data_IF_281047475586
#
_entry.id   IF_281047475586
#
_cell.length_a   1.000
_cell.length_b   1.000
_cell.length_c   1.000
_cell.angle_alpha   90.00
_cell.angle_beta   90.00
_cell.angle_gamma   90.00
#
_symmetry.space_group_name_H-M   'P 1'
#
loop_
_entity.id
_entity.type
_entity.pdbx_description
1 polymer ?
#
# COMPACT_ATOMS: atom_id res chain seq x y z
N UNK A 1 31.73 -19.15 -7.07
CA UNK A 1 30.64 -18.59 -7.17
C UNK A 1 29.28 -17.69 -6.22
N UNK A 2 30.39 -17.47 -4.86
CA UNK A 2 29.28 -16.87 -3.55
C UNK A 2 29.58 -15.71 -3.52
N UNK A 3 30.41 -14.12 -4.60
CA UNK A 3 31.09 -13.26 -4.15
C UNK A 3 29.61 -12.21 -4.52
N UNK A 4 28.74 -12.44 -4.92
CA UNK A 4 27.90 -11.85 -5.42
C UNK A 4 26.72 -11.76 -4.73
N UNK A 5 26.29 -12.68 -4.34
CA UNK A 5 25.02 -12.39 -3.15
C UNK A 5 24.97 -11.65 -1.31
N UNK A 6 26.15 -11.84 -1.22
CA UNK A 6 26.84 -11.03 -0.13
C UNK A 6 26.92 -9.47 -0.81
N UNK A 7 26.95 -9.23 -1.82
CA UNK A 7 26.90 -7.95 -2.03
C UNK A 7 25.85 -7.39 -2.26
N UNK A 8 24.63 -8.09 -2.98
CA UNK A 8 23.64 -8.09 -3.57
C UNK A 8 22.69 -8.15 -1.94
N UNK A 9 22.69 -8.36 -0.81
CA UNK A 9 22.50 -8.62 0.50
C UNK A 9 22.75 -7.23 1.18
N UNK A 10 23.76 -7.01 0.75
CA UNK A 10 23.95 -5.38 1.75
C UNK A 10 23.97 -4.20 0.54
N UNK A 11 23.58 -4.40 -0.23
CA UNK A 11 22.79 -3.19 -0.99
C UNK A 11 21.47 -2.76 -1.15
N UNK A 12 20.64 -4.08 -0.66
CA UNK A 12 19.52 -4.36 -0.10
C UNK A 12 18.92 -3.78 1.23
N UNK A 13 20.00 -4.26 2.24
CA UNK A 13 20.34 -3.82 3.65
C UNK A 13 20.74 -2.03 3.62
N UNK A 14 21.48 -1.61 2.81
CA UNK A 14 21.62 -0.23 2.50
C UNK A 14 20.46 1.11 2.21
N UNK A 15 20.08 0.51 1.02
CA UNK A 15 18.46 0.78 0.44
C UNK A 15 17.25 0.93 0.69
N UNK A 16 17.36 -0.16 2.28
CA UNK A 16 16.11 -0.24 2.98
C UNK A 16 16.64 0.43 4.41
N UNK A 17 17.51 0.49 4.88
CA UNK A 17 18.06 1.73 6.19
C UNK A 17 18.20 3.20 5.66
N UNK A 18 18.68 3.39 4.54
CA UNK A 18 18.11 4.76 3.90
C UNK A 18 16.84 5.75 3.28
N UNK A 19 15.81 4.18 3.65
CA UNK A 19 14.48 4.80 3.12
C UNK A 19 14.20 5.95 4.57
N UNK A 20 13.64 6.98 3.95
CA UNK A 20 13.25 7.77 4.89
C UNK A 20 11.87 7.58 5.49
N UNK A 21 12.03 6.76 6.80
CA UNK A 21 10.29 6.48 6.67
C UNK A 21 10.27 7.20 7.92
N UNK A 22 8.68 8.28 8.06
CA UNK A 22 8.55 8.99 9.12
C UNK A 22 8.71 8.32 10.81
N UNK A 23 9.56 8.84 11.45
CA UNK A 23 10.08 8.31 12.53
C UNK A 23 9.01 8.27 13.61
N UNK A 24 7.68 8.84 13.16
CA UNK A 24 6.56 8.90 14.45
C UNK A 24 5.36 9.27 13.35
N UNK A 25 4.91 7.41 12.82
CA UNK A 25 3.89 7.48 12.20
C UNK A 25 2.57 7.21 12.81
N UNK A 26 1.70 7.57 13.02
CA UNK A 26 0.06 7.54 13.60
C UNK A 26 -1.01 7.06 12.76
N UNK A 27 -0.69 5.65 12.89
CA UNK A 27 -2.07 5.14 11.85
C UNK A 27 -3.05 4.88 12.58
N UNK A 28 -3.95 5.15 11.85
CA UNK A 28 -5.42 5.88 12.13
C UNK A 28 -6.16 4.25 12.76
N UNK A 29 -5.65 2.79 11.95
CA UNK A 29 -6.69 1.86 12.90
C UNK A 29 -4.70 0.65 12.91
N UNK A 30 -5.21 -0.24 14.00
CA UNK A 30 -3.86 -1.17 14.54
C UNK A 30 -3.97 -2.20 13.26
N UNK A 31 -4.91 -2.44 12.26
CA UNK A 31 -4.80 -3.18 11.43
C UNK A 31 -3.52 -2.68 10.45
N UNK A 32 -3.48 -1.51 9.92
CA UNK A 32 -2.41 -0.83 9.62
C UNK A 32 -0.88 -0.41 9.93
N UNK A 33 -1.10 -0.48 11.72
CA UNK A 33 0.59 -0.39 12.48
C UNK A 33 0.90 -2.31 11.82
N UNK A 34 0.04 -2.74 12.34
CA UNK A 34 0.49 -4.31 11.84
C UNK A 34 0.78 -4.78 10.68
N UNK A 35 0.43 -4.36 9.69
CA UNK A 35 0.91 -4.47 8.29
C UNK A 35 2.17 -3.66 8.25
N UNK A 36 2.14 -2.49 8.48
CA UNK A 36 3.46 -1.76 8.22
C UNK A 36 4.37 -2.98 8.71
N UNK A 37 4.57 -3.21 10.37
CA UNK A 37 5.23 -4.02 10.70
C UNK A 37 5.74 -4.85 10.03
N UNK A 38 4.92 -5.51 9.55
CA UNK A 38 5.09 -6.69 8.41
C UNK A 38 5.75 -6.26 7.26
N UNK A 39 5.46 -5.30 6.60
CA UNK A 39 6.47 -4.89 5.50
C UNK A 39 8.15 -4.33 6.23
N UNK A 40 7.85 -3.67 6.86
CA UNK A 40 9.33 -3.19 7.45
C UNK A 40 10.06 -5.15 7.83
N UNK A 41 9.73 -5.89 8.67
CA UNK A 41 10.29 -7.03 8.34
C UNK A 41 10.65 -7.61 7.44
N UNK A 42 9.99 -7.49 6.33
CA UNK A 42 10.26 -8.17 5.10
C UNK A 42 11.10 -7.07 4.31
N UNK A 43 11.47 -5.84 4.79
CA UNK A 43 12.41 -4.96 4.26
C UNK A 43 11.79 -4.68 3.01
N UNK A 44 10.46 -4.56 2.57
CA UNK A 44 9.39 -4.32 1.94
C UNK A 44 9.39 -2.43 1.72
N UNK A 45 9.44 -2.21 0.56
CA UNK A 45 9.36 -0.20 0.93
C UNK A 45 8.08 0.15 0.98
N UNK A 46 7.51 0.65 1.76
CA UNK A 46 6.03 1.00 2.03
C UNK A 46 5.74 3.21 2.27
N UNK A 47 4.93 3.58 1.63
CA UNK A 47 4.43 4.62 2.66
C UNK A 47 2.51 5.00 2.52
N UNK A 48 2.69 5.15 3.79
CA UNK A 48 1.37 5.37 4.54
C UNK A 48 0.69 7.00 4.22
N UNK A 49 -0.48 6.38 3.49
CA UNK A 49 -1.79 7.50 3.45
C UNK A 49 -0.53 8.05 2.22
N UNK A 50 -0.09 7.54 0.93
CA UNK A 50 0.55 8.43 -0.43
C UNK A 50 0.01 9.59 -0.82
N UNK A 51 -1.17 9.46 -0.82
CA UNK A 51 -1.85 10.47 -2.10
C UNK A 51 -3.52 9.86 -1.74
N UNK A 52 -3.96 11.28 -1.98
CA UNK A 52 -5.61 11.31 -1.73
C UNK A 52 -5.98 11.48 -3.79
N UNK A 53 -7.44 10.58 -4.00
CA UNK A 53 -7.68 10.41 -5.38
C UNK A 53 -9.11 11.25 -5.06
N UNK A 54 -9.38 11.95 -5.74
CA UNK A 54 -10.48 13.01 -5.57
C UNK A 54 -11.46 12.23 -7.10
N UNK A 55 -12.19 11.67 -6.41
CA UNK A 55 -13.25 10.77 -7.31
C UNK A 55 -14.94 11.59 -7.89
N UNK A 56 -15.29 12.29 -7.22
CA UNK A 56 -16.45 13.03 -7.07
C UNK A 56 -16.14 14.22 -6.98
N UNK A 57 -16.55 15.53 -7.24
CA UNK A 57 -17.04 17.24 -7.25
C UNK A 57 -18.21 17.45 -7.06
N UNK A 58 -18.44 18.13 -6.27
CA UNK A 58 -19.46 19.03 -6.07
C UNK A 58 -19.82 19.93 -7.22
N UNK A 59 -21.39 20.83 -6.89
CA UNK A 59 -21.67 21.76 -8.15
C UNK A 59 -20.58 22.94 -8.11
N UNK A 60 -19.79 23.39 -6.69
CA UNK A 60 -19.32 24.50 -7.18
C UNK A 60 -17.53 24.20 -7.26
N UNK A 61 -17.34 22.78 -8.01
CA UNK A 61 -16.00 22.10 -8.04
C UNK A 61 -14.86 21.64 -6.96
N UNK A 62 -15.54 21.71 -5.41
CA UNK A 62 -14.68 21.03 -4.58
C UNK A 62 -14.89 19.57 -4.24
N UNK A 63 -13.84 19.04 -4.16
CA UNK A 63 -13.54 17.61 -3.66
C UNK A 63 -15.09 16.82 -3.09
N UNK A 64 -16.00 16.16 -3.48
CA UNK A 64 -17.01 15.01 -2.38
C UNK A 64 -16.93 14.14 -2.27
N UNK A 65 -16.66 13.31 -2.69
CA UNK A 65 -15.88 12.11 -2.59
C UNK A 65 -14.90 11.70 -3.08
N UNK A 66 -13.72 11.53 -2.09
CA UNK A 66 -12.36 10.91 -2.21
C UNK A 66 -11.99 9.92 -1.49
N UNK A 67 -10.91 9.35 -1.77
CA UNK A 67 -10.35 8.08 -1.45
C UNK A 67 -8.43 8.42 -0.98
N UNK A 68 -8.41 7.99 0.10
CA UNK A 68 -6.75 7.76 -0.05
C UNK A 68 -6.11 6.42 0.53
N UNK A 69 -5.50 5.56 -0.22
CA UNK A 69 -5.23 4.56 0.34
C UNK A 69 -4.42 4.11 1.39
N UNK A 70 -4.61 2.99 1.94
CA UNK A 70 -3.46 3.15 3.26
C UNK A 70 -2.34 3.19 3.23
N UNK A 71 -2.11 2.33 2.30
CA UNK A 71 -0.49 2.32 1.87
C UNK A 71 0.13 2.39 0.02
N UNK A 72 1.44 2.74 -0.23
CA UNK A 72 1.92 2.14 -1.87
C UNK A 72 3.01 1.64 -1.32
N UNK A 73 3.49 0.77 -2.05
CA UNK A 73 4.39 -0.08 -1.95
C UNK A 73 5.13 0.21 -3.87
N UNK A 74 6.36 0.95 -3.42
CA UNK A 74 7.19 1.30 -4.61
C UNK A 74 7.49 0.57 -5.71
N UNK A 75 8.34 -0.47 -5.15
CA UNK A 75 8.82 -1.84 -6.06
C UNK A 75 8.29 -2.74 -7.18
N UNK A 76 6.52 -2.50 -6.23
CA UNK A 76 5.87 -3.38 -6.91
C UNK A 76 4.45 -2.61 -7.64
N UNK A 77 4.87 -1.12 -7.70
CA UNK A 77 4.23 0.09 -8.15
C UNK A 77 2.21 -0.05 -7.77
N UNK A 78 2.17 -0.43 -6.23
CA UNK A 78 1.10 -1.02 -5.72
C UNK A 78 -0.15 -0.03 -4.66
N UNK A 79 -1.14 0.11 -5.15
CA UNK A 79 -1.11 0.81 -3.94
C UNK A 79 -2.36 -0.33 -3.01
N UNK A 80 -2.47 0.10 -1.80
CA UNK A 80 -3.28 -0.93 -0.96
C UNK A 80 -4.18 -0.20 0.19
N UNK A 81 -5.29 -1.11 -0.20
CA UNK A 81 -6.22 -0.57 1.40
C UNK A 81 -6.68 -1.95 1.80
N UNK A 82 -6.78 -2.08 3.43
CA UNK A 82 -7.07 -2.76 3.74
C UNK A 82 -8.37 -2.33 4.52
N UNK A 83 -8.55 -4.03 4.30
CA UNK A 83 -10.43 -4.25 4.59
C UNK A 83 -10.78 -5.32 5.48
N UNK A 84 -12.22 -5.75 6.52
CA UNK A 84 -12.06 -6.27 7.12
C UNK A 84 -13.60 -7.26 6.64
N UNK A 85 -13.93 -8.13 7.18
CA UNK A 85 -15.11 -9.11 6.78
C UNK A 85 -16.43 -8.38 6.45
N UNK A 86 -16.25 -6.95 6.87
CA UNK A 86 -17.55 -6.23 7.09
C UNK A 86 -17.98 -6.32 5.36
N UNK A 87 -19.25 -7.04 4.82
CA UNK A 87 -19.63 -6.98 3.17
C UNK A 87 -20.07 -5.74 3.07
N UNK A 88 -20.88 -4.86 3.92
CA UNK A 88 -20.95 -3.30 3.50
C UNK A 88 -19.62 -2.41 3.44
N UNK A 89 -19.12 -2.47 4.42
CA UNK A 89 -17.73 -1.48 4.11
C UNK A 89 -16.84 -1.84 2.47
N UNK A 90 -16.87 -3.46 2.68
CA UNK A 90 -16.31 -3.86 0.97
C UNK A 90 -16.83 -3.90 -0.14
N UNK A 91 -18.23 -3.59 -0.26
CA UNK A 91 -18.80 -3.03 -1.04
C UNK A 91 -18.30 -1.56 -1.48
N UNK A 92 -18.34 -1.05 -0.23
CA UNK A 92 -18.21 0.83 -0.51
C UNK A 92 -16.73 1.04 -0.72
N UNK A 93 -15.97 0.12 -0.36
CA UNK A 93 -14.31 0.01 -0.71
C UNK A 93 -14.11 0.26 -2.60
N UNK A 94 -14.71 -1.06 -2.75
CA UNK A 94 -14.90 -1.74 -3.87
C UNK A 94 -15.37 -0.69 -4.88
N UNK A 95 -16.38 -0.26 -4.57
CA UNK A 95 -16.94 1.44 -5.96
C UNK A 95 -16.33 2.11 -5.83
N UNK A 96 -15.45 2.77 -4.71
CA UNK A 96 -14.57 3.65 -5.00
C UNK A 96 -12.98 3.39 -5.83
N UNK A 97 -12.73 1.77 -5.54
CA UNK A 97 -11.36 1.40 -6.49
C UNK A 97 -12.11 1.22 -7.61
N UNK A 98 -12.96 1.07 -7.66
CA UNK A 98 -13.50 0.97 -9.55
C UNK A 98 -13.76 2.28 -10.11
N UNK A 99 -14.61 3.39 -9.31
CA UNK A 99 -14.01 4.57 -9.52
C UNK A 99 -12.57 5.17 -9.92
N UNK A 100 -11.84 4.83 -9.12
CA UNK A 100 -10.43 5.10 -9.54
C UNK A 100 -9.84 4.95 -10.23
N UNK A 101 -10.21 3.42 -11.02
CA UNK A 101 -10.02 2.75 -12.36
C UNK A 101 -10.29 3.43 -13.36
N UNK A 102 -11.29 3.90 -13.09
CA UNK A 102 -12.11 4.87 -14.83
C UNK A 102 -11.65 6.08 -14.59
N UNK A 103 -11.07 6.99 -13.34
CA UNK A 103 -10.74 8.15 -13.09
C UNK A 103 -9.41 8.28 -13.71
N UNK A 104 -8.37 7.49 -13.36
CA UNK A 104 -7.21 7.42 -12.87
C UNK A 104 -6.37 5.70 -13.71
N UNK A 105 -6.53 5.83 -15.09
CA UNK A 105 -6.16 5.07 -15.84
C UNK A 105 -4.77 4.93 -15.63
N UNK A 106 -4.06 3.45 -14.89
CA UNK A 106 -2.69 3.06 -15.18
C UNK A 106 -2.17 3.30 -13.36
N UNK A 107 -3.29 3.56 -12.81
CA UNK A 107 -3.08 3.32 -11.20
C UNK A 107 -3.22 1.31 -10.83
N UNK A 108 -2.20 0.83 -10.02
CA UNK A 108 -2.81 -0.28 -9.62
C UNK A 108 -2.83 -0.42 -8.43
N UNK A 109 -4.24 -0.30 -7.57
CA UNK A 109 -4.57 -0.54 -6.71
C UNK A 109 -5.66 -1.97 -6.23
N UNK A 110 -5.22 -2.70 -4.77
CA UNK A 110 -6.32 -3.67 -4.75
C UNK A 110 -6.72 -3.46 -3.03
N UNK A 111 -7.75 -4.19 -3.08
CA UNK A 111 -8.50 -4.22 -1.96
C UNK A 111 -7.92 -5.48 -0.97
N UNK A 112 -7.43 -5.43 0.35
CA UNK A 112 -6.30 -6.10 1.08
C UNK A 112 -7.06 -7.14 2.19
N UNK A 113 -7.28 -8.14 2.57
CA UNK A 113 -7.85 -9.13 4.30
C UNK A 113 -6.35 -9.40 4.54
N UNK A 114 -6.46 -9.50 5.65
CA UNK A 114 -5.44 -9.72 6.47
C UNK A 114 -5.02 -11.14 6.04
N UNK A 115 -5.94 -11.99 5.44
CA UNK A 115 -5.42 -13.03 4.93
C UNK A 115 -4.30 -12.95 3.55
N UNK A 116 -4.99 -12.04 2.51
CA UNK A 116 -3.72 -11.74 1.87
C UNK A 116 -2.17 -11.15 2.06
N UNK A 117 -2.29 -11.13 3.22
CA UNK A 117 -0.64 -10.89 3.64
C UNK A 117 0.51 -11.80 2.90
N UNK A 118 -0.03 -13.15 3.20
CA UNK A 118 1.06 -14.09 2.87
C UNK A 118 1.34 -14.40 1.29
N UNK A 119 0.03 -13.88 0.67
CA UNK A 119 -0.27 -14.32 -1.05
C UNK A 119 0.73 -13.22 -1.58
N UNK A 120 0.94 -11.73 -0.83
CA UNK A 120 1.83 -10.58 -1.38
C UNK A 120 2.96 -10.77 -0.86
N UNK A 121 3.68 -11.15 0.17
CA UNK A 121 4.96 -11.34 0.54
C UNK A 121 5.73 -12.96 0.03
N UNK A 122 4.80 -13.83 -0.88
CA UNK A 122 4.90 -15.05 -1.56
C UNK A 122 5.42 -14.27 -2.92
N UNK A 123 4.59 -13.33 -3.56
CA UNK A 123 5.06 -12.55 -4.60
C UNK A 123 6.28 -12.02 -4.31
N UNK A 124 6.49 -10.65 -3.49
CA UNK A 124 7.79 -10.27 -3.38
C UNK A 124 9.06 -10.75 -2.86
N UNK A 125 8.99 -12.21 -2.12
CA UNK A 125 9.95 -12.89 -2.22
C UNK A 125 10.17 -14.28 -3.11
N UNK A 126 9.40 -14.33 -3.98
CA UNK A 126 9.64 -15.60 -5.15
C UNK A 126 9.64 -14.63 -6.53
N UNK A 127 10.76 -13.45 -6.62
CA UNK A 127 10.57 -12.35 -7.42
C UNK A 127 11.70 -12.79 -8.34
#
# INVERSE_FOLDING_TARGET
>A
MGKNLLKVRKNLEYDYEKSEKPKNIKFAHKSEEEFSKILDFYRIKWKYEPKTFILELDNRGNPDVSFTPDFYLPDMDLYIELTTLNQKLVTKKNHKIKKIKELYPGINIKLFYKKDYHSLLFKYLNR
#
